data_IF_031171013188
#
_entry.id   IF_031171013188
#
_cell.length_a   1.000
_cell.length_b   1.000
_cell.length_c   1.000
_cell.angle_alpha   90.00
_cell.angle_beta   90.00
_cell.angle_gamma   90.00
#
_symmetry.space_group_name_H-M   'P 1'
#
loop_
_entity.id
_entity.type
_entity.pdbx_description
1 polymer ?
#
# COMPACT_ATOMS: atom_id res chain seq x y z
N UNK A 1 9.20 28.03 17.68
CA UNK A 1 7.98 26.79 17.39
C UNK A 1 8.62 25.51 17.57
N UNK A 2 7.86 24.85 18.26
CA UNK A 2 8.66 23.12 18.75
C UNK A 2 7.37 22.68 17.40
N UNK A 3 7.52 22.00 16.51
CA UNK A 3 6.61 21.13 15.45
C UNK A 3 6.86 19.61 15.88
N UNK A 4 6.69 19.45 17.44
CA UNK A 4 6.75 18.64 17.76
C UNK A 4 5.22 17.63 18.18
N UNK A 5 4.15 18.22 18.71
CA UNK A 5 2.84 18.50 18.94
C UNK A 5 1.58 17.78 17.59
N UNK A 6 1.83 17.35 16.72
CA UNK A 6 1.42 16.62 15.66
C UNK A 6 1.20 14.99 15.92
N UNK A 7 2.25 14.76 16.25
CA UNK A 7 2.28 13.61 16.13
C UNK A 7 1.45 12.28 17.51
N UNK A 8 1.08 13.34 18.21
CA UNK A 8 0.04 12.71 19.29
C UNK A 8 -1.54 12.33 19.03
N UNK A 9 -2.25 12.34 17.77
CA UNK A 9 -3.35 12.46 17.25
C UNK A 9 -3.29 11.23 16.11
N UNK A 10 -2.27 10.85 15.45
CA UNK A 10 -2.07 9.45 14.45
C UNK A 10 -2.67 8.79 15.77
N UNK A 11 -3.20 7.97 16.04
CA UNK A 11 -3.73 6.57 16.77
C UNK A 11 -2.56 5.78 16.29
N UNK A 12 -1.47 5.27 16.82
CA UNK A 12 -1.04 4.11 16.50
C UNK A 12 -1.40 2.57 15.58
N UNK A 13 -2.68 2.95 15.13
CA UNK A 13 -3.62 2.18 14.64
C UNK A 13 -4.32 2.99 13.02
N UNK A 14 -3.51 4.33 12.65
CA UNK A 14 -4.38 4.26 11.72
C UNK A 14 -4.27 3.46 10.57
N UNK A 15 -5.67 3.04 9.71
CA UNK A 15 -5.18 2.18 8.75
C UNK A 15 -5.07 0.50 9.49
N UNK A 16 -4.70 0.67 10.29
CA UNK A 16 -4.02 -0.54 10.82
C UNK A 16 -5.10 -2.15 10.66
N UNK A 17 -5.80 -1.57 11.01
CA UNK A 17 -6.71 -2.96 11.00
C UNK A 17 -7.27 -3.49 9.57
N UNK A 18 -7.14 -2.40 8.32
CA UNK A 18 -6.97 -2.87 7.20
C UNK A 18 -5.55 -2.82 6.33
N UNK A 19 -5.38 -4.10 5.27
CA UNK A 19 -3.94 -4.80 4.72
C UNK A 19 -4.22 -3.78 3.51
N UNK A 20 -5.19 -3.56 2.93
CA UNK A 20 -5.75 -2.76 2.12
C UNK A 20 -6.45 -0.95 2.40
N UNK A 21 -5.68 -0.42 3.21
CA UNK A 21 -5.74 0.95 3.94
C UNK A 21 -5.14 1.69 2.34
N UNK A 22 -5.64 2.90 2.52
CA UNK A 22 -4.69 3.92 1.97
C UNK A 22 -3.40 4.51 2.30
N UNK A 23 -3.42 3.70 3.03
CA UNK A 23 -1.89 4.37 3.82
C UNK A 23 -0.32 3.54 2.75
N UNK A 24 0.07 4.82 2.14
CA UNK A 24 1.19 4.51 1.87
C UNK A 24 2.45 4.67 2.89
N UNK A 25 3.64 4.29 2.40
CA UNK A 25 4.87 3.89 3.66
C UNK A 25 4.69 3.46 5.32
N UNK A 26 3.50 2.63 5.10
CA UNK A 26 3.13 1.99 6.68
C UNK A 26 4.44 1.66 7.60
N UNK A 27 5.34 2.12 7.46
CA UNK A 27 6.35 1.81 8.69
C UNK A 27 6.71 2.94 9.53
N UNK A 28 6.94 2.33 10.57
CA UNK A 28 7.44 3.14 11.82
C UNK A 28 8.52 4.67 11.67
N UNK A 29 8.90 4.07 10.93
CA UNK A 29 9.75 5.22 10.48
C UNK A 29 9.38 6.78 9.66
N UNK A 30 7.64 6.06 8.78
CA UNK A 30 6.73 6.96 8.48
C UNK A 30 5.89 7.66 9.40
N UNK A 31 5.82 6.96 10.58
CA UNK A 31 4.62 7.46 11.70
C UNK A 31 3.54 6.28 11.37
N UNK A 32 3.63 5.21 11.08
CA UNK A 32 2.44 4.10 11.12
C UNK A 32 3.32 2.35 11.31
N UNK A 33 3.39 2.49 12.26
CA UNK A 33 3.84 0.85 12.45
C UNK A 33 2.97 -0.37 11.97
N UNK A 34 2.60 -0.86 11.08
CA UNK A 34 1.95 -1.75 10.60
C UNK A 34 2.92 -2.87 11.05
N UNK A 35 3.79 -3.47 11.53
CA UNK A 35 4.40 -4.49 12.00
C UNK A 35 3.31 -4.42 13.54
N UNK A 36 3.37 -3.49 14.32
CA UNK A 36 2.81 -3.42 15.12
C UNK A 36 1.00 -4.51 15.27
N UNK A 37 0.63 -4.01 13.63
CA UNK A 37 -0.38 -4.29 13.54
C UNK A 37 -0.69 -5.51 12.77
N UNK A 38 0.22 -6.32 12.12
CA UNK A 38 0.66 -7.29 11.82
C UNK A 38 -0.06 -8.79 13.10
N UNK A 39 0.05 -8.21 14.28
CA UNK A 39 0.00 -8.98 15.31
C UNK A 39 -1.27 -9.20 16.05
N UNK A 40 -2.46 -7.80 14.97
CA UNK A 40 -3.73 -8.42 15.67
C UNK A 40 -4.59 -9.06 15.18
N UNK A 41 -5.51 -9.95 16.01
CA UNK A 41 -6.41 -10.56 15.18
C UNK A 41 -7.21 -9.72 14.30
N UNK A 42 -7.25 -8.21 14.02
CA UNK A 42 -8.30 -7.71 13.28
C UNK A 42 -7.70 -7.88 12.02
N UNK A 43 -6.60 -7.45 11.92
CA UNK A 43 -5.49 -7.07 10.80
C UNK A 43 -5.27 -8.75 9.98
N UNK A 44 -5.04 -9.65 11.12
CA UNK A 44 -4.70 -11.57 10.93
C UNK A 44 -6.25 -11.43 10.02
N UNK A 45 -7.42 -11.39 10.55
CA UNK A 45 -8.46 -11.94 9.76
C UNK A 45 -8.97 -11.12 8.24
N UNK A 46 -8.26 -9.65 8.97
CA UNK A 46 -9.03 -9.21 7.15
C UNK A 46 -7.55 -9.37 6.19
N UNK A 47 -6.63 -10.00 6.49
CA UNK A 47 -5.33 -9.84 5.31
C UNK A 47 -5.97 -11.36 4.99
N UNK A 48 -6.31 -13.06 5.95
CA UNK A 48 -6.96 -14.08 5.50
C UNK A 48 -7.93 -13.71 4.70
N UNK A 49 -8.89 -12.58 4.13
CA UNK A 49 -10.21 -12.39 3.38
C UNK A 49 -9.26 -12.02 2.22
N UNK A 50 -8.37 -11.65 2.10
CA UNK A 50 -7.26 -11.42 0.87
C UNK A 50 -7.43 -12.63 0.18
N UNK A 51 -8.20 -13.44 -1.21
CA UNK A 51 -8.20 -14.13 -1.65
C UNK A 51 -7.01 -14.13 -2.98
N UNK A 52 -6.58 -14.80 -3.07
CA UNK A 52 -5.13 -15.29 -4.30
C UNK A 52 -6.32 -15.22 -5.53
N UNK A 53 -7.17 -13.75 -5.68
CA UNK A 53 -7.58 -13.40 -6.46
C UNK A 53 -6.83 -11.70 -7.03
N UNK A 54 -6.77 -11.03 -8.06
CA UNK A 54 -5.98 -9.96 -8.18
C UNK A 54 -7.54 -9.37 -9.20
N UNK A 55 -8.13 -7.67 -8.04
CA UNK A 55 -9.75 -7.41 -8.82
C UNK A 55 -9.20 -6.70 -10.25
N UNK A 56 -9.97 -6.86 -11.07
CA UNK A 56 -9.97 -6.21 -12.29
C UNK A 56 -9.81 -4.28 -12.16
N UNK A 57 -9.16 -3.84 -13.28
CA UNK A 57 -8.67 -2.22 -13.16
C UNK A 57 -9.78 -1.26 -12.82
N UNK A 58 -11.23 -1.84 -13.71
CA UNK A 58 -12.38 -1.18 -13.09
C UNK A 58 -12.64 -1.34 -12.13
N UNK A 59 -12.52 -2.68 -11.09
CA UNK A 59 -12.69 -2.65 -9.69
C UNK A 59 -11.61 -2.16 -8.79
N UNK A 60 -10.46 -1.99 -9.73
CA UNK A 60 -9.66 -0.89 -8.47
C UNK A 60 -9.92 0.10 -8.40
N UNK A 61 -10.06 0.74 -9.44
CA UNK A 61 -10.71 2.48 -9.98
C UNK A 61 -12.01 2.80 -8.96
N UNK A 62 -12.66 1.85 -8.79
CA UNK A 62 -13.79 2.32 -8.11
C UNK A 62 -13.70 1.90 -6.45
N UNK A 63 -12.33 1.67 -5.96
CA UNK A 63 -12.15 1.05 -4.95
C UNK A 63 -11.41 2.43 -4.40
N UNK A 64 -12.07 3.44 -2.98
CA UNK A 64 -11.77 4.56 -2.32
C UNK A 64 -10.63 4.31 -1.87
N UNK A 65 -9.69 3.11 -1.52
CA UNK A 65 -8.96 2.88 -0.50
C UNK A 65 -7.47 3.16 -1.84
N UNK A 66 -7.84 2.18 -2.89
CA UNK A 66 -7.17 2.34 -4.00
C UNK A 66 -6.40 3.26 -5.19
N UNK A 67 -7.57 4.23 -5.21
CA UNK A 67 -7.28 5.31 -5.26
C UNK A 67 -6.43 6.38 -4.32
N UNK A 68 -6.77 6.80 -3.34
CA UNK A 68 -6.24 7.80 -2.20
C UNK A 68 -4.86 6.72 -2.13
N UNK A 69 -4.36 5.05 -2.02
CA UNK A 69 -3.26 4.59 -1.80
C UNK A 69 -2.55 5.56 -3.03
N UNK A 70 -2.58 5.35 -4.07
CA UNK A 70 -1.88 6.16 -5.84
C UNK A 70 -2.01 7.75 -5.31
N UNK A 71 -3.07 8.25 -4.52
CA UNK A 71 -2.55 9.90 -4.71
C UNK A 71 -1.78 9.83 -3.49
N UNK A 72 -1.97 9.22 -2.71
CA UNK A 72 -0.81 8.96 -1.41
C UNK A 72 0.63 9.09 -1.70
N UNK A 73 0.65 7.71 -2.86
CA UNK A 73 2.14 7.36 -3.45
C UNK A 73 2.35 8.89 -4.31
N UNK A 74 1.65 9.53 -4.86
CA UNK A 74 2.09 10.73 -5.72
C UNK A 74 2.66 11.54 -4.61
N UNK A 75 1.81 12.23 -3.65
CA UNK A 75 1.81 13.03 -2.62
C UNK A 75 3.60 12.81 -1.94
N UNK A 76 3.78 12.20 -2.02
CA UNK A 76 4.89 11.31 -1.02
C UNK A 76 5.98 11.09 -1.49
N UNK A 77 5.99 9.97 -2.32
CA UNK A 77 7.25 9.82 -3.35
C UNK A 77 8.06 10.55 -3.72
N UNK A 78 7.96 12.04 -4.56
CA UNK A 78 8.85 12.59 -4.71
C UNK A 78 9.40 13.25 -3.66
N UNK A 79 8.89 13.23 -2.36
CA UNK A 79 9.99 13.37 -1.49
C UNK A 79 11.24 12.16 -0.69
N UNK A 80 10.87 10.76 -1.55
CA UNK A 80 12.08 9.94 -1.46
C UNK A 80 12.94 9.46 -2.88
N UNK A 81 12.33 10.46 -3.70
CA UNK A 81 13.28 10.67 -5.14
C UNK A 81 13.36 9.32 -5.64
N UNK A 82 11.84 8.63 -5.49
CA UNK A 82 11.71 7.76 -6.52
C UNK A 82 10.64 8.54 -7.62
N UNK A 83 10.47 8.23 -8.73
CA UNK A 83 9.85 8.76 -10.20
C UNK A 83 8.36 7.52 -10.00
N UNK A 84 7.32 8.10 -8.72
CA UNK A 84 6.62 7.71 -8.69
C UNK A 84 5.48 7.68 -9.07
N UNK A 85 5.47 8.89 -10.39
CA UNK A 85 4.61 9.51 -10.74
C UNK A 85 4.12 8.06 -12.12
N UNK A 86 5.03 7.92 -12.70
CA UNK A 86 5.18 7.08 -13.97
C UNK A 86 4.42 5.39 -13.21
N UNK A 87 5.17 5.25 -12.26
CA UNK A 87 4.11 4.26 -11.38
C UNK A 87 2.71 4.21 -11.10
N UNK A 88 2.30 5.21 -10.71
CA UNK A 88 0.99 5.58 -10.60
C UNK A 88 0.23 5.96 -11.51
N UNK A 89 0.37 6.09 -12.58
CA UNK A 89 -0.21 6.50 -14.15
C UNK A 89 -0.24 5.31 -14.30
N UNK A 90 0.56 3.86 -14.67
CA UNK A 90 0.78 2.87 -14.72
C UNK A 90 -0.46 1.80 -14.15
N UNK A 91 -0.17 1.98 -12.58
CA UNK A 91 -0.84 1.23 -12.03
C UNK A 91 -2.42 1.70 -11.93
N UNK A 92 -3.08 3.04 -12.37
CA UNK A 92 -4.26 3.65 -12.47
C UNK A 92 -4.97 3.20 -13.59
N UNK A 93 -4.04 3.00 -14.95
CA UNK A 93 -4.05 2.53 -16.11
C UNK A 93 -4.54 1.13 -16.28
N UNK A 94 -3.79 0.60 -15.81
CA UNK A 94 -3.41 -1.18 -16.12
C UNK A 94 -4.04 -2.45 -15.07
N UNK A 95 -3.69 -1.22 -13.41
CA UNK A 95 -4.02 -2.05 -12.55
C UNK A 95 -3.14 -3.02 -11.82
N UNK A 96 -3.49 -4.32 -12.02
CA UNK A 96 -2.37 -4.88 -11.39
C UNK A 96 -1.71 -5.67 -12.67
N UNK A 97 -1.93 -5.16 -13.73
CA UNK A 97 -0.96 -5.90 -14.82
C UNK A 97 0.44 -4.56 -14.83
N UNK A 98 0.50 -3.66 -14.48
CA UNK A 98 1.51 -2.68 -14.34
C UNK A 98 2.56 -3.21 -13.64
N UNK A 99 2.48 -4.56 -12.97
CA UNK A 99 3.54 -5.05 -12.57
C UNK A 99 4.48 -5.45 -13.40
N UNK A 100 4.06 -6.32 -14.64
CA UNK A 100 4.50 -6.65 -15.86
C UNK A 100 5.86 -5.89 -16.98
N UNK A 101 5.19 -4.40 -16.51
CA UNK A 101 6.10 -3.18 -17.09
C UNK A 101 7.27 -3.09 -16.32
N UNK A 102 7.06 -3.37 -14.95
CA UNK A 102 8.40 -3.36 -14.45
C UNK A 102 9.79 -4.79 -14.92
N UNK A 103 10.65 -4.22 -15.57
CA UNK A 103 11.86 -5.54 -15.37
C UNK A 103 12.09 -5.77 -13.83
N UNK A 104 12.23 -4.91 -13.51
CA UNK A 104 13.09 -4.91 -11.90
C UNK A 104 12.42 -4.90 -10.77
N UNK A 105 10.88 -5.54 -10.67
CA UNK A 105 10.73 -5.73 -9.67
C UNK A 105 10.90 -4.78 -8.28
N UNK A 106 11.57 -4.14 -8.51
CA UNK A 106 12.43 -3.31 -7.28
C UNK A 106 11.33 -2.22 -6.39
N UNK A 107 10.19 -2.18 -6.69
CA UNK A 107 9.42 -1.05 -6.55
C UNK A 107 8.27 -2.13 -5.53
N UNK A 108 7.99 -3.08 -6.20
CA UNK A 108 7.28 -4.24 -5.85
C UNK A 108 7.57 -5.11 -4.63
N UNK A 109 8.36 -5.16 -4.38
CA UNK A 109 9.69 -6.06 -3.67
C UNK A 109 10.12 -5.39 -2.46
N UNK A 110 9.68 -4.40 -2.10
CA UNK A 110 10.22 -3.40 -1.14
C UNK A 110 9.58 -4.05 0.27
N UNK A 111 10.61 -4.78 0.54
CA UNK A 111 10.74 -5.62 2.03
C UNK A 111 9.06 -5.30 2.75
N UNK A 112 8.20 -5.81 2.98
CA UNK A 112 6.99 -5.71 4.36
C UNK A 112 6.55 -4.49 4.19
N UNK A 113 6.70 -3.14 4.16
CA UNK A 113 5.97 -1.85 4.00
C UNK A 113 5.26 -1.23 2.45
N UNK A 114 6.00 -1.61 1.57
CA UNK A 114 5.25 -1.41 0.13
C UNK A 114 4.63 -2.69 -0.78
N UNK A 115 4.41 -4.02 0.26
CA UNK A 115 4.30 -4.74 -0.58
C UNK A 115 2.62 -4.71 -1.13
N UNK A 116 2.92 -4.34 -2.96
CA UNK A 116 1.73 -4.87 -3.47
C UNK A 116 0.77 -6.24 -3.39
N UNK A 117 1.19 -6.75 -3.09
CA UNK A 117 0.61 -8.55 -3.31
C UNK A 117 -0.44 -8.53 -2.24
N UNK A 118 -1.17 -7.35 -1.80
CA UNK A 118 -2.52 -7.69 -0.73
C UNK A 118 -3.39 -6.72 -2.08
N UNK A 119 -2.85 -5.85 -2.92
CA UNK A 119 -3.53 -5.25 -4.45
C UNK A 119 -3.76 -6.34 -5.66
N UNK A 120 -2.43 -6.97 -5.49
CA UNK A 120 -2.42 -7.60 -6.90
C UNK A 120 -1.35 -9.42 -6.28
N UNK A 121 -2.52 -10.06 -5.95
CA UNK A 121 -1.41 -11.22 -5.04
C UNK A 121 -1.23 -12.12 -6.18
N UNK A 122 -1.98 -12.14 -7.35
CA UNK A 122 -1.84 -13.26 -8.10
C UNK A 122 -0.27 -12.62 -8.58
N UNK A 123 -0.02 -11.76 -9.64
CA UNK A 123 1.08 -11.49 -10.08
C UNK A 123 2.46 -10.99 -9.19
N UNK A 124 2.53 -10.36 -8.00
CA UNK A 124 3.14 -10.81 -6.91
C UNK A 124 3.60 -12.17 -5.90
N UNK A 125 2.62 -12.80 -6.17
CA UNK A 125 2.71 -14.29 -5.79
C UNK A 125 1.87 -14.59 -4.53
N UNK A 126 0.99 -15.14 -4.34
CA UNK A 126 -0.28 -15.31 -3.70
C UNK A 126 0.51 -15.91 -2.25
N UNK A 127 -0.35 -16.01 -1.28
CA UNK A 127 0.45 -16.78 -0.09
C UNK A 127 -1.32 -18.22 -0.08
N UNK A 128 -1.57 -18.91 -0.73
CA UNK A 128 -2.26 -20.18 -0.63
C UNK A 128 -2.26 -20.93 0.71
#
# INVERSE_FOLDING_TARGET
WNNTLVRFLCPSTCGCDNPRSPQFLPSATYGCPENACRTTFTYRTALDEIGCTSPDVEELQANANWTQYLENMLTWGDGLGANVSYWTSLLLTYGCAATYYDSDQVFFDLENDLSFARWCPVELGCRA
#
